data_IF_642274329870
#
_entry.id   IF_642274329870
#
_cell.length_a   1.000
_cell.length_b   1.000
_cell.length_c   1.000
_cell.angle_alpha   90.00
_cell.angle_beta   90.00
_cell.angle_gamma   90.00
#
_symmetry.space_group_name_H-M   'P 1'
#
loop_
_entity.id
_entity.type
_entity.pdbx_description
1 polymer ?
#
# COMPACT_ATOMS: atom_id res chain seq x y z
N UNK A 1 -20.07 2.89 22.83
CA UNK A 1 -18.76 2.58 22.80
C UNK A 1 -18.74 1.65 21.37
N UNK A 2 -18.36 1.57 19.99
CA UNK A 2 -18.53 0.85 18.74
C UNK A 2 -17.45 -0.08 19.13
N UNK A 3 -17.63 -1.67 19.20
CA UNK A 3 -16.44 -2.52 19.09
C UNK A 3 -15.44 -1.94 18.34
N UNK A 4 -14.33 -2.42 18.54
CA UNK A 4 -13.23 -2.35 17.41
C UNK A 4 -13.13 -2.98 16.60
N UNK A 5 -13.87 -2.71 15.39
CA UNK A 5 -13.75 -3.19 13.92
C UNK A 5 -12.40 -3.55 13.53
N UNK A 6 -12.02 -4.77 13.77
CA UNK A 6 -10.57 -5.23 13.20
C UNK A 6 -10.44 -4.71 11.22
N UNK A 7 -9.10 -3.95 11.49
CA UNK A 7 -8.74 -3.10 10.19
C UNK A 7 -8.13 -4.22 9.81
N UNK A 8 -8.65 -4.92 8.34
CA UNK A 8 -8.18 -5.83 7.47
C UNK A 8 -6.64 -5.28 7.25
N UNK A 9 -5.19 -5.73 7.50
CA UNK A 9 -3.92 -5.80 6.69
C UNK A 9 -3.73 -6.15 5.61
N UNK A 10 -2.92 -5.61 4.61
CA UNK A 10 -2.53 -6.02 3.72
C UNK A 10 -1.22 -5.69 3.38
N UNK A 11 -0.19 -6.99 3.08
CA UNK A 11 1.32 -6.61 2.97
C UNK A 11 1.56 -6.64 1.65
N UNK A 12 2.02 -5.54 1.21
CA UNK A 12 2.74 -5.22 -0.25
C UNK A 12 4.37 -5.28 -0.24
N UNK A 13 4.45 -6.10 -1.13
CA UNK A 13 5.93 -6.44 -1.42
C UNK A 13 6.30 -6.29 -2.72
N UNK A 14 7.84 -6.05 -3.42
CA UNK A 14 8.12 -5.67 -4.90
C UNK A 14 9.30 -5.26 -4.89
N UNK A 15 9.86 -5.51 -6.08
CA UNK A 15 11.11 -4.43 -6.18
C UNK A 15 11.53 -3.22 -5.62
N UNK A 16 12.76 -3.17 -5.42
CA UNK A 16 13.16 -1.90 -4.46
C UNK A 16 13.84 -0.65 -5.58
N UNK A 17 13.52 -1.21 -6.94
CA UNK A 17 13.67 0.17 -7.85
C UNK A 17 12.32 -1.09 -8.86
N UNK A 18 11.61 0.04 -9.75
CA UNK A 18 11.00 -1.00 -10.81
C UNK A 18 10.54 0.48 -12.02
N UNK A 19 10.45 0.09 -12.80
CA UNK A 19 9.97 1.15 -13.90
C UNK A 19 8.59 1.69 -13.79
N UNK A 20 8.14 2.94 -14.30
CA UNK A 20 7.15 3.57 -13.78
C UNK A 20 6.01 3.18 -13.87
N UNK A 21 5.50 2.36 -14.82
CA UNK A 21 4.68 2.06 -15.33
C UNK A 21 3.95 1.03 -13.85
N UNK A 22 5.24 0.40 -13.58
CA UNK A 22 4.53 -0.82 -11.98
C UNK A 22 4.46 0.25 -11.14
N UNK A 23 5.06 1.73 -10.84
CA UNK A 23 5.26 2.89 -9.56
C UNK A 23 3.80 2.90 -9.64
N UNK A 24 3.53 3.11 -10.83
CA UNK A 24 1.61 3.73 -11.10
C UNK A 24 0.76 2.95 -10.40
N UNK A 25 0.77 1.49 -11.11
CA UNK A 25 0.43 0.56 -10.44
C UNK A 25 0.13 0.17 -9.02
N UNK A 26 1.65 0.18 -8.75
CA UNK A 26 1.80 0.25 -7.06
C UNK A 26 1.16 1.47 -6.21
N UNK A 27 0.82 2.61 -6.71
CA UNK A 27 0.02 3.90 -6.31
C UNK A 27 -1.23 3.28 -6.27
N UNK A 28 -1.52 2.64 -7.12
CA UNK A 28 -2.75 2.55 -7.88
C UNK A 28 -3.51 1.47 -6.43
N UNK A 29 -2.76 0.84 -6.27
CA UNK A 29 -2.97 -0.57 -5.20
C UNK A 29 -2.65 0.12 -3.41
N UNK A 30 -1.98 0.48 -3.37
CA UNK A 30 -2.03 1.89 -2.05
C UNK A 30 -3.54 2.47 -1.35
N UNK A 31 -3.62 3.27 -2.99
CA UNK A 31 -5.12 4.20 -2.84
C UNK A 31 -6.13 3.02 -2.90
N UNK A 32 -6.41 1.97 -3.12
CA UNK A 32 -7.30 0.97 -2.71
C UNK A 32 -7.81 0.28 -1.46
N UNK A 33 -6.15 -0.09 -0.94
CA UNK A 33 -5.85 -0.09 0.41
C UNK A 33 -6.96 0.52 1.38
N UNK A 34 -5.97 2.07 1.03
CA UNK A 34 -6.89 2.95 2.00
C UNK A 34 -8.67 3.80 1.58
N UNK A 35 -8.79 3.58 0.38
CA UNK A 35 -10.05 3.38 0.14
C UNK A 35 -10.99 3.09 1.25
N UNK A 36 -10.14 1.43 1.01
CA UNK A 36 -11.52 0.36 1.93
C UNK A 36 -10.97 0.43 3.59
N UNK A 37 -10.35 1.39 3.90
CA UNK A 37 -10.55 1.41 5.48
C UNK A 37 -9.07 0.55 5.88
N UNK A 38 -8.35 -0.29 4.59
CA UNK A 38 -7.76 -1.23 5.48
C UNK A 38 -6.43 -0.67 5.52
N UNK A 39 -5.27 -1.34 6.84
CA UNK A 39 -3.82 -0.89 6.54
C UNK A 39 -3.05 -1.74 5.99
N UNK A 40 -2.20 -0.35 5.64
CA UNK A 40 -0.81 -1.32 4.54
C UNK A 40 0.21 -1.96 5.40
N UNK A 41 1.08 -2.89 5.00
CA UNK A 41 2.26 -2.70 5.98
C UNK A 41 3.02 -3.12 4.52
N UNK A 42 4.38 -2.72 5.02
CA UNK A 42 5.36 -3.10 3.84
C UNK A 42 6.87 -3.18 4.29
N UNK A 43 7.89 -3.63 4.26
CA UNK A 43 9.02 -3.33 4.21
C UNK A 43 9.83 -2.14 4.64
N UNK A 44 9.13 -1.24 4.23
CA UNK A 44 9.74 0.38 3.86
C UNK A 44 10.98 0.71 3.05
N UNK A 45 10.87 -0.06 2.00
CA UNK A 45 12.03 0.38 0.91
C UNK A 45 11.63 1.17 0.09
N UNK A 46 12.34 1.49 -1.06
CA UNK A 46 12.21 2.04 -2.51
C UNK A 46 11.44 1.20 -3.32
N UNK A 47 11.23 1.92 -4.47
CA UNK A 47 10.54 0.86 -5.75
C UNK A 47 8.71 0.76 -5.53
N UNK A 48 8.52 -0.27 -5.38
CA UNK A 48 6.73 -1.00 -5.14
C UNK A 48 6.42 -0.55 -3.82
N UNK A 49 7.32 -0.84 -3.22
CA UNK A 49 6.81 -0.05 -1.45
C UNK A 49 6.47 0.96 -0.73
N UNK A 50 7.47 2.17 -1.81
CA UNK A 50 7.34 3.14 -1.49
C UNK A 50 6.06 3.86 -1.95
N UNK A 51 5.99 3.52 -3.55
CA UNK A 51 4.70 3.88 -4.47
C UNK A 51 3.84 3.64 -4.28
N UNK A 52 3.61 2.30 -3.47
CA UNK A 52 2.11 1.71 -2.54
C UNK A 52 1.95 2.09 -1.82
N UNK A 53 2.88 2.81 -0.63
CA UNK A 53 2.76 3.67 0.95
C UNK A 53 2.66 5.54 0.14
N UNK A 54 2.85 5.80 -0.42
CA UNK A 54 2.48 7.44 -1.39
C UNK A 54 0.89 7.44 -1.67
N UNK A 55 0.35 6.02 -2.59
CA UNK A 55 -0.61 5.61 -3.25
C UNK A 55 -1.90 5.57 -1.63
N UNK A 56 -1.41 5.27 -0.77
CA UNK A 56 -2.13 4.69 0.37
C UNK A 56 -2.54 6.37 1.21
N UNK A 57 -1.35 7.23 1.08
CA UNK A 57 -2.06 8.49 1.91
C UNK A 57 -3.57 8.99 1.51
#
# INVERSE_FOLDING_TARGET
>A
MGGGALRKTIGIIGAGSCPPEVEELAKGVGREVARRGYVLICGGLGGVMRAACEGAK
#
